data_IF_468832394718
#
_entry.id   IF_468832394718
#
_cell.length_a   1.000
_cell.length_b   1.000
_cell.length_c   1.000
_cell.angle_alpha   90.00
_cell.angle_beta   90.00
_cell.angle_gamma   90.00
#
_symmetry.space_group_name_H-M   'P 1'
#
loop_
_entity.id
_entity.type
_entity.pdbx_description
1 polymer ?
#
# COMPACT_ATOMS: atom_id res chain seq x y z
N UNK A 1 -16.38 19.82 5.64
CA UNK A 1 -14.76 19.95 6.65
C UNK A 1 -13.96 18.72 5.62
N UNK A 2 -14.15 17.09 5.79
CA UNK A 2 -13.88 16.39 5.48
C UNK A 2 -12.65 16.56 3.72
N UNK A 3 -13.78 16.61 3.05
CA UNK A 3 -13.38 16.98 1.55
C UNK A 3 -12.60 18.06 1.68
N UNK A 4 -11.99 19.02 2.19
CA UNK A 4 -11.26 20.07 2.28
C UNK A 4 -10.19 19.65 2.45
N UNK A 5 -9.91 18.23 3.73
CA UNK A 5 -9.11 17.33 4.40
C UNK A 5 -7.80 16.92 3.08
N UNK A 6 -9.35 15.71 1.99
CA UNK A 6 -8.59 15.22 1.54
C UNK A 6 -8.17 15.64 0.36
N UNK A 7 -8.50 16.92 -0.33
CA UNK A 7 -7.86 17.78 -1.22
C UNK A 7 -6.47 18.31 -0.76
N UNK A 8 -6.71 18.96 0.55
CA UNK A 8 -5.02 19.19 0.85
C UNK A 8 -3.98 18.08 1.13
N UNK A 9 -4.36 16.93 1.72
CA UNK A 9 -3.49 15.74 1.29
C UNK A 9 -2.88 15.57 0.03
N UNK A 10 -3.47 15.38 -0.73
CA UNK A 10 -3.03 15.61 -2.10
C UNK A 10 -2.41 16.66 -2.39
N UNK A 11 -2.29 17.69 -1.93
CA UNK A 11 -1.18 18.87 -2.14
C UNK A 11 0.18 18.87 -1.71
N UNK A 12 -0.20 18.22 -0.33
CA UNK A 12 1.53 18.27 0.71
C UNK A 12 2.32 17.93 -0.35
N UNK A 13 3.68 18.71 0.08
CA UNK A 13 4.59 18.73 -0.71
C UNK A 13 5.43 17.68 0.52
N UNK A 14 5.63 16.19 -0.12
CA UNK A 14 6.01 15.40 0.68
C UNK A 14 5.65 14.00 -0.64
N UNK A 15 6.99 13.12 -0.37
CA UNK A 15 7.41 11.99 -1.15
C UNK A 15 6.60 10.70 -0.55
N UNK A 16 6.11 11.05 0.46
CA UNK A 16 5.59 9.62 0.85
C UNK A 16 4.36 10.67 2.05
N UNK A 17 2.68 10.47 2.39
CA UNK A 17 1.69 10.63 3.13
C UNK A 17 1.00 9.32 4.14
N UNK A 18 1.10 9.21 5.25
CA UNK A 18 1.25 8.17 6.25
C UNK A 18 -0.54 8.83 6.71
N UNK A 19 -1.32 8.12 6.22
CA UNK A 19 -3.16 8.06 6.77
C UNK A 19 -3.32 7.25 8.08
N UNK A 20 -2.81 7.32 9.04
CA UNK A 20 -3.48 6.59 10.22
C UNK A 20 -5.29 6.66 10.24
N UNK A 21 -5.79 5.49 10.04
CA UNK A 21 -7.10 5.62 10.61
C UNK A 21 -7.42 4.94 11.50
N UNK A 22 -8.28 5.83 12.63
CA UNK A 22 -8.43 5.23 13.40
C UNK A 22 -9.76 3.55 12.85
N UNK A 23 -9.58 2.93 14.21
CA UNK A 23 -10.39 1.61 14.30
C UNK A 23 -11.97 1.36 13.83
N UNK A 24 -11.93 0.37 12.95
CA UNK A 24 -14.05 0.13 12.53
C UNK A 24 -14.14 0.88 11.22
N UNK A 25 -15.43 0.27 11.26
CA UNK A 25 -15.62 1.25 9.68
C UNK A 25 -16.50 2.17 9.56
N UNK A 26 -16.00 3.16 10.28
CA UNK A 26 -17.14 4.95 9.91
C UNK A 26 -16.87 5.04 9.16
N UNK A 27 -17.42 6.33 8.42
CA UNK A 27 -17.86 6.55 7.10
C UNK A 27 -16.22 7.71 7.00
N UNK A 28 -16.04 8.29 7.99
CA UNK A 28 -14.68 8.56 7.39
C UNK A 28 -13.54 8.10 7.24
N UNK A 29 -13.34 6.87 8.25
CA UNK A 29 -12.21 5.53 8.13
C UNK A 29 -12.00 4.88 6.53
N UNK A 30 -13.27 5.01 6.02
CA UNK A 30 -13.57 4.08 4.96
C UNK A 30 -13.57 5.37 3.67
N UNK A 31 -13.31 6.34 3.96
CA UNK A 31 -13.03 7.72 2.96
C UNK A 31 -11.37 7.86 2.99
N UNK A 32 -10.67 7.97 3.98
CA UNK A 32 -9.65 8.02 4.26
C UNK A 32 -8.51 7.26 3.82
N UNK A 33 -9.37 5.86 4.00
CA UNK A 33 -9.05 4.61 3.47
C UNK A 33 -9.16 3.92 1.44
N UNK A 34 -10.01 4.66 1.25
CA UNK A 34 -10.08 5.08 0.24
C UNK A 34 -9.45 5.95 -0.56
N UNK A 35 -9.06 6.86 -0.13
CA UNK A 35 -8.23 8.04 -0.38
C UNK A 35 -6.77 7.27 -1.01
N UNK A 36 -6.31 6.42 -0.40
CA UNK A 36 -4.75 6.32 -0.81
C UNK A 36 -4.54 5.52 -1.61
N UNK A 37 -3.56 5.65 -2.23
CA UNK A 37 -2.76 5.33 -3.36
C UNK A 37 -2.18 3.37 -3.13
N UNK A 38 -1.65 3.50 -1.41
CA UNK A 38 -1.29 2.01 -1.16
C UNK A 38 -2.59 1.99 -0.01
N UNK A 39 -2.94 0.70 0.30
CA UNK A 39 -4.00 0.55 1.25
C UNK A 39 -3.87 -0.61 1.90
N UNK A 40 -3.61 0.17 3.19
CA UNK A 40 -3.31 -1.37 4.87
C UNK A 40 -3.97 -1.48 5.21
N UNK A 41 -4.35 -3.03 5.40
CA UNK A 41 -5.20 -3.57 6.62
C UNK A 41 -4.35 -3.62 7.18
N UNK A 42 -4.46 -3.56 8.93
CA UNK A 42 -3.40 -4.37 9.94
C UNK A 42 -4.42 -5.13 10.73
N UNK A 43 -4.23 -6.27 11.15
CA UNK A 43 -5.12 -8.02 11.41
C UNK A 43 -4.37 -9.02 12.10
N UNK A 44 -4.77 -9.52 13.03
CA UNK A 44 -4.37 -10.44 13.92
C UNK A 44 -4.60 -11.77 13.67
N UNK A 45 -3.75 -12.98 13.71
CA UNK A 45 -4.50 -14.15 13.67
C UNK A 45 -5.62 -14.75 14.67
N UNK A 46 -6.28 -14.01 14.95
CA UNK A 46 -7.23 -14.37 15.91
C UNK A 46 -8.50 -14.36 15.17
N UNK A 47 -9.64 -15.12 15.30
CA UNK A 47 -10.95 -15.63 14.15
C UNK A 47 -11.98 -13.81 14.22
N UNK A 48 -12.13 -12.97 14.90
CA UNK A 48 -12.82 -11.96 15.48
C UNK A 48 -11.69 -11.03 14.29
N UNK A 49 -10.42 -10.97 14.47
CA UNK A 49 -9.82 -9.88 13.61
C UNK A 49 -9.81 -10.00 12.20
N UNK A 50 -9.83 -11.25 12.04
CA UNK A 50 -10.30 -11.51 10.00
C UNK A 50 -11.94 -11.34 10.06
N UNK A 51 -12.50 -11.56 10.78
CA UNK A 51 -13.90 -11.21 10.53
C UNK A 51 -14.20 -9.29 10.15
N UNK A 52 -13.65 -9.03 11.37
CA UNK A 52 -13.93 -7.50 11.07
C UNK A 52 -12.70 -6.56 10.08
N UNK A 53 -11.84 -7.62 9.73
CA UNK A 53 -10.89 -7.41 8.41
C UNK A 53 -11.31 -7.68 6.84
N UNK A 54 -12.20 -8.50 7.19
CA UNK A 54 -13.21 -8.76 6.03
C UNK A 54 -14.25 -7.65 5.69
N UNK A 55 -14.88 -7.71 6.84
CA UNK A 55 -15.89 -6.77 7.10
C UNK A 55 -15.42 -5.29 6.32
N UNK A 56 -14.44 -4.76 6.98
CA UNK A 56 -13.79 -3.21 6.81
C UNK A 56 -13.93 -3.52 4.89
N UNK A 57 -12.89 -4.03 4.40
CA UNK A 57 -12.69 -4.34 2.97
C UNK A 57 -14.06 -5.09 1.95
N UNK A 58 -14.61 -5.30 2.76
CA UNK A 58 -16.19 -5.10 1.96
C UNK A 58 -16.99 -3.60 2.08
N UNK A 59 -16.97 -3.28 2.93
CA UNK A 59 -17.33 -2.01 3.00
C UNK A 59 -16.57 -0.95 2.77
N UNK A 60 -15.53 -1.24 2.43
CA UNK A 60 -14.52 -0.24 1.75
C UNK A 60 -14.70 -0.02 0.32
N UNK A 61 -16.20 -0.74 -0.48
CA UNK A 61 -15.98 -0.52 -1.97
C UNK A 61 -15.14 -0.79 -2.77
N UNK A 62 -13.97 -1.64 -2.50
CA UNK A 62 -12.37 -0.99 -3.68
C UNK A 62 -12.80 -2.05 -4.50
N UNK A 63 -11.88 -1.23 -5.79
CA UNK A 63 -12.12 -1.62 -7.22
C UNK A 63 -10.92 -2.00 -7.34
N UNK A 64 -9.71 -1.98 -6.34
CA UNK A 64 -8.70 -2.92 -6.79
C UNK A 64 -7.86 -3.27 -5.82
N UNK A 65 -6.25 -3.17 -5.70
CA UNK A 65 -5.63 -4.20 -4.69
C UNK A 65 -5.27 -4.20 -3.12
N UNK A 66 -6.12 -4.44 -2.17
CA UNK A 66 -5.66 -4.78 -0.62
C UNK A 66 -4.37 -4.87 -0.61
N UNK A 67 -3.58 -4.70 0.41
CA UNK A 67 -2.51 -5.34 1.07
C UNK A 67 -2.41 -4.97 2.60
N UNK A 68 -2.06 -6.20 3.23
CA UNK A 68 -2.61 -6.54 4.43
C UNK A 68 -1.44 -6.88 5.46
N UNK A 69 -1.23 -6.35 6.71
CA UNK A 69 -0.41 -6.26 7.07
C UNK A 69 -0.61 -7.40 8.78
N UNK A 70 -0.19 -8.51 8.86
CA UNK A 70 -0.38 -9.62 10.00
C UNK A 70 0.28 -9.22 10.96
N UNK A 71 -0.14 -9.12 12.59
CA UNK A 71 0.82 -9.30 13.70
C UNK A 71 0.18 -10.21 14.29
N UNK A 72 1.38 -10.62 15.17
CA UNK A 72 1.62 -11.66 16.80
C UNK A 72 1.33 -12.73 16.23
N UNK A 73 2.34 -13.61 15.71
CA UNK A 73 2.40 -15.36 15.16
C UNK A 73 2.34 -15.30 14.08
N UNK A 74 3.21 -15.65 13.34
CA UNK A 74 3.16 -16.37 11.92
C UNK A 74 1.95 -17.31 11.69
N UNK A 75 0.74 -16.98 11.59
CA UNK A 75 -0.28 -18.57 11.17
C UNK A 75 -0.72 -17.20 9.77
N UNK A 76 0.36 -18.00 9.07
CA UNK A 76 0.25 -17.95 7.34
C UNK A 76 -1.15 -18.02 7.15
N UNK A 77 -2.00 -19.08 7.36
CA UNK A 77 -3.09 -19.94 7.70
C UNK A 77 -4.27 -19.08 7.53
N UNK A 78 -3.86 -18.49 8.59
CA UNK A 78 -5.41 -17.08 8.83
C UNK A 78 -5.44 -16.04 7.48
N UNK A 79 -4.17 -15.75 7.24
CA UNK A 79 -4.12 -14.79 6.33
C UNK A 79 -4.51 -15.55 5.09
N UNK A 80 -3.87 -16.57 4.92
CA UNK A 80 -4.43 -17.53 3.11
C UNK A 80 -6.27 -17.65 3.33
N UNK A 81 -7.05 -18.23 4.86
CA UNK A 81 -8.15 -18.11 4.67
C UNK A 81 -9.02 -16.50 3.94
N UNK A 82 -8.66 -15.62 5.14
CA UNK A 82 -8.82 -14.58 4.63
C UNK A 82 -8.94 -13.87 2.92
N UNK A 83 -7.81 -14.13 2.76
CA UNK A 83 -7.55 -14.17 1.42
C UNK A 83 -8.32 -15.14 0.47
N UNK A 84 -8.73 -16.00 0.82
CA UNK A 84 -9.59 -16.97 0.01
C UNK A 84 -10.97 -16.97 -0.04
N UNK A 85 -11.78 -16.11 1.07
CA UNK A 85 -12.81 -15.51 1.43
C UNK A 85 -12.81 -14.54 0.39
N UNK A 86 -11.98 -13.46 0.58
CA UNK A 86 -11.82 -12.07 0.47
C UNK A 86 -12.23 -11.96 -1.52
N UNK A 87 -11.15 -12.97 -1.92
CA UNK A 87 -11.24 -13.29 -3.55
C UNK A 87 -12.27 -14.18 -4.09
N UNK A 88 -13.27 -14.69 -3.15
CA UNK A 88 -14.04 -15.66 -3.56
C UNK A 88 -15.06 -15.12 -3.94
N UNK A 89 -15.30 -13.89 -2.63
CA UNK A 89 -16.79 -13.37 -2.23
C UNK A 89 -17.06 -11.60 -2.33
N UNK A 90 -15.45 -11.19 -2.88
CA UNK A 90 -15.45 -9.86 -3.50
C UNK A 90 -14.58 -9.64 -4.69
N UNK A 91 -14.16 -10.37 -5.04
CA UNK A 91 -12.96 -10.75 -6.16
C UNK A 91 -12.23 -9.85 -6.03
N UNK A 92 -11.51 -9.27 -4.83
CA UNK A 92 -10.26 -9.01 -4.30
C UNK A 92 -9.04 -9.85 -3.98
N UNK A 93 -8.03 -9.44 -4.32
CA UNK A 93 -6.96 -10.64 -3.84
C UNK A 93 -5.83 -9.92 -2.80
N UNK A 94 -5.71 -10.44 -2.21
CA UNK A 94 -5.18 -9.40 -0.93
C UNK A 94 -3.53 -9.86 -1.11
N UNK A 95 -2.57 -8.83 -0.74
CA UNK A 95 -1.36 -9.47 -0.67
C UNK A 95 -0.96 -8.92 0.61
N UNK A 96 -0.14 -10.20 1.22
CA UNK A 96 0.49 -10.08 2.19
C UNK A 96 1.97 -8.47 2.00
N UNK A 97 1.87 -8.16 3.05
CA UNK A 97 3.15 -6.62 3.29
C UNK A 97 4.10 -7.49 4.01
N UNK A 98 3.57 -8.35 4.90
CA UNK A 98 4.45 -8.48 5.81
C UNK A 98 4.12 -9.16 7.35
N UNK A 99 4.97 -9.33 8.35
CA UNK A 99 4.35 -10.26 9.70
C UNK A 99 5.47 -9.37 10.25
N UNK A 100 4.56 -9.23 11.46
CA UNK A 100 5.19 -8.75 13.12
C UNK A 100 4.99 -9.46 14.42
N UNK A 101 6.38 -9.86 14.80
CA UNK A 101 6.20 -11.06 15.83
C UNK A 101 5.88 -10.64 17.01
N UNK A 102 4.92 -11.62 17.76
CA UNK A 102 4.63 -10.91 19.23
C UNK A 102 6.04 -10.32 20.12
N UNK A 103 6.42 -9.02 20.48
CA UNK A 103 7.49 -8.63 21.15
C UNK A 103 7.01 -8.50 22.33
N UNK A 104 8.49 -8.50 23.46
CA UNK A 104 7.78 -7.50 24.91
C UNK A 104 8.86 -6.09 24.85
N UNK A 105 9.87 -5.91 23.52
CA UNK A 105 10.79 -4.71 23.47
C UNK A 105 9.05 -3.87 22.56
N UNK A 106 8.75 -4.66 22.02
CA UNK A 106 7.15 -3.50 21.74
C UNK A 106 6.45 -2.97 22.82
N UNK A 107 6.37 -4.05 23.66
CA UNK A 107 5.14 -3.28 25.02
C UNK A 107 6.22 -2.52 25.73
N UNK A 108 7.31 -2.69 26.22
CA UNK A 108 8.45 -1.70 26.34
C UNK A 108 8.52 0.17 26.20
N UNK A 109 8.37 -0.44 24.69
CA UNK A 109 8.60 1.23 24.12
C UNK A 109 7.65 1.60 24.04
N UNK A 110 6.38 0.96 24.12
CA UNK A 110 5.12 2.04 24.45
C UNK A 110 5.53 2.70 25.81
N UNK A 111 5.56 1.58 26.95
CA UNK A 111 5.36 2.20 28.17
C UNK A 111 6.37 3.59 28.38
N UNK A 112 7.25 3.60 27.00
CA UNK A 112 8.85 4.24 27.36
C UNK A 112 8.39 5.61 26.29
N UNK A 113 7.64 5.95 25.56
CA UNK A 113 7.03 6.40 24.56
C UNK A 113 8.27 6.97 23.80
N UNK A 114 8.43 6.04 23.10
CA UNK A 114 9.61 5.61 21.62
C UNK A 114 9.32 4.61 21.37
N UNK A 115 9.65 4.99 19.80
CA UNK A 115 8.94 3.58 18.84
C UNK A 115 9.98 2.15 19.44
N UNK A 116 9.42 1.22 19.04
CA UNK A 116 10.80 0.07 18.95
C UNK A 116 11.73 -0.05 18.20
N UNK A 117 11.52 0.83 17.40
CA UNK A 117 12.61 0.57 16.12
C UNK A 117 13.81 2.20 16.46
N UNK A 118 13.62 2.80 17.25
CA UNK A 118 14.13 3.79 18.12
C UNK A 118 15.06 2.97 19.65
N UNK A 119 14.20 2.35 19.87
CA UNK A 119 14.34 1.64 21.45
C UNK A 119 15.24 0.90 21.00
N UNK A 120 14.93 0.01 20.22
CA UNK A 120 15.62 -1.38 19.73
C UNK A 120 15.46 -1.77 18.46
N UNK A 121 16.61 -1.36 17.87
CA UNK A 121 16.73 -1.19 16.32
C UNK A 121 16.62 -2.51 15.94
N UNK A 122 17.39 -3.71 16.70
CA UNK A 122 18.35 -5.30 16.42
C UNK A 122 16.85 -5.79 16.95
N UNK A 123 15.75 -5.86 17.73
CA UNK A 123 14.75 -6.54 17.83
C UNK A 123 13.69 -6.79 16.84
N UNK A 124 13.74 -7.97 17.29
CA UNK A 124 12.38 -8.78 15.94
C UNK A 124 11.22 -8.45 15.68
N UNK A 125 10.62 -7.36 16.38
CA UNK A 125 9.73 -6.36 15.92
C UNK A 125 10.60 -5.22 14.86
N UNK A 126 11.57 -4.53 15.25
CA UNK A 126 12.03 -3.46 14.55
C UNK A 126 12.74 -4.10 13.12
N UNK A 127 12.79 -5.19 13.03
CA UNK A 127 13.53 -5.67 11.67
C UNK A 127 12.55 -5.65 10.85
N UNK A 128 11.20 -6.55 11.75
CA UNK A 128 9.91 -6.64 10.89
C UNK A 128 9.34 -5.56 9.95
N UNK A 129 9.30 -4.19 11.08
CA UNK A 129 8.60 -2.99 10.24
C UNK A 129 10.13 -2.14 9.19
N UNK A 130 10.56 -2.58 9.11
CA UNK A 130 11.98 -2.07 8.33
C UNK A 130 11.81 -2.85 6.91
N UNK A 131 11.59 -4.59 7.41
CA UNK A 131 11.18 -5.40 6.14
C UNK A 131 9.78 -4.80 5.55
N UNK A 132 8.76 -4.51 5.89
CA UNK A 132 7.62 -3.73 5.69
C UNK A 132 7.60 -2.61 5.14
N UNK A 133 8.53 -1.62 5.53
CA UNK A 133 9.24 -0.42 4.60
C UNK A 133 9.38 -0.63 3.86
N UNK A 134 10.42 -1.59 3.74
CA UNK A 134 11.12 -2.25 2.20
C UNK A 134 10.28 -2.58 1.24
N UNK A 135 9.20 -3.14 1.39
CA UNK A 135 8.17 -4.14 0.34
C UNK A 135 7.25 -3.16 -0.10
N UNK A 136 7.42 -1.95 0.90
CA UNK A 136 6.59 -0.94 0.51
C UNK A 136 6.74 0.19 -0.40
N UNK A 137 8.24 0.23 -0.36
CA UNK A 137 9.27 1.54 -1.25
C UNK A 137 9.60 1.02 -2.45
N UNK A 138 9.60 -0.41 -2.35
CA UNK A 138 9.67 -1.50 -3.98
C UNK A 138 8.38 -1.62 -4.86
N UNK A 139 7.22 -1.31 -4.09
CA UNK A 139 5.68 -1.24 -4.11
C UNK A 139 5.61 -0.13 -4.93
N UNK A 140 5.68 0.84 -4.45
CA UNK A 140 5.46 2.21 -4.39
C UNK A 140 6.53 3.09 -6.21
N UNK A 141 7.28 2.22 -6.08
CA UNK A 141 8.58 2.06 -7.48
C UNK A 141 7.48 1.74 -8.60
N UNK A 142 6.88 -0.01 -8.17
CA UNK A 142 6.01 -0.24 -9.25
C UNK A 142 4.78 0.54 -9.71
N UNK A 143 3.84 0.65 -9.09
CA UNK A 143 2.87 1.75 -8.97
C UNK A 143 3.28 2.94 -9.87
N UNK A 144 4.52 3.92 -9.30
CA UNK A 144 4.69 5.06 -9.98
C UNK A 144 5.62 4.44 -11.76
N UNK A 145 5.92 3.31 -12.05
CA UNK A 145 6.22 2.57 -13.46
C UNK A 145 4.66 2.11 -13.99
N UNK A 146 3.82 2.10 -13.91
CA UNK A 146 2.58 1.37 -14.36
C UNK A 146 1.56 2.60 -14.36
N UNK A 147 1.62 3.63 -14.37
CA UNK A 147 1.09 4.59 -14.10
C UNK A 147 1.37 5.55 -15.31
N UNK A 148 3.05 5.78 -15.41
CA UNK A 148 3.62 6.34 -16.63
C UNK A 148 2.89 5.47 -18.13
N UNK A 149 3.42 4.02 -18.02
CA UNK A 149 2.84 3.18 -18.77
C UNK A 149 1.41 3.37 -19.31
N UNK A 150 0.29 3.59 -18.84
CA UNK A 150 -1.41 3.87 -19.12
C UNK A 150 -1.00 5.18 -20.02
N UNK A 151 -0.12 6.09 -19.86
CA UNK A 151 -0.14 7.52 -20.23
C UNK A 151 0.57 8.23 -21.21
N UNK A 152 0.87 7.41 -22.53
CA UNK A 152 1.47 7.82 -23.99
C UNK A 152 0.68 6.91 -24.56
N UNK A 153 -0.36 7.80 -24.96
CA UNK A 153 -0.61 7.07 -26.16
C UNK A 153 -1.27 8.74 -27.16
N UNK A 154 -0.44 9.38 -27.57
CA UNK A 154 0.14 10.13 -28.20
C UNK A 154 1.31 10.11 -29.27
N UNK A 155 1.08 9.63 -30.26
CA UNK A 155 2.05 9.14 -31.32
C UNK A 155 2.50 10.47 -31.78
N UNK A 156 3.69 10.86 -31.06
CA UNK A 156 4.72 11.63 -31.91
C UNK A 156 5.53 10.93 -32.59
N UNK A 157 4.63 11.21 -34.48
CA UNK A 157 5.59 10.22 -35.59
C UNK A 157 7.00 11.10 -35.85
N UNK A 158 7.92 11.01 -35.19
CA UNK A 158 8.99 11.50 -35.68
C UNK A 158 9.36 10.74 -37.21
N UNK A 159 8.95 11.87 -38.03
CA UNK A 159 9.25 11.19 -39.46
C UNK A 159 10.78 11.89 -39.95
N UNK A 160 11.30 10.39 -40.26
CA UNK A 160 12.67 10.37 -40.74
C UNK A 160 13.13 11.04 -41.84
N UNK A 161 13.68 11.73 -42.21
CA UNK A 161 14.09 12.49 -43.53
C UNK A 161 14.14 11.28 -44.95
N UNK A 162 13.59 11.41 -45.60
CA UNK A 162 13.66 10.50 -46.91
C UNK A 162 15.12 10.37 -47.50
N UNK A 163 15.41 9.50 -47.60
CA UNK A 163 16.84 9.36 -47.67
C UNK A 163 16.83 9.30 -49.89
N UNK A 164 15.87 10.08 -50.33
CA UNK A 164 15.89 9.28 -51.84
C UNK A 164 15.46 10.26 -52.85
N UNK A 165 16.01 11.48 -52.30
CA UNK A 165 16.46 12.21 -53.37
C UNK A 165 17.95 12.90 -53.73
N UNK A 166 18.13 12.48 -55.32
CA UNK A 166 19.26 12.63 -56.19
C UNK A 166 20.30 13.92 -55.94
N UNK A 167 21.27 14.03 -55.51
CA UNK A 167 22.31 15.58 -55.77
C UNK A 167 22.24 15.83 -57.26
N UNK A 168 21.76 16.99 -57.58
CA UNK A 168 21.82 17.47 -58.47
C UNK A 168 23.92 17.83 -58.25
N UNK A 169 24.39 17.69 -60.02
CA UNK A 169 25.64 18.01 -60.05
C UNK A 169 25.98 19.64 -59.78
N UNK A 170 26.74 20.31 -59.24
CA UNK A 170 27.41 21.51 -59.12
C UNK A 170 28.08 22.00 -59.95
N UNK A 171 27.91 23.15 -60.58
CA UNK A 171 28.79 23.63 -62.09
C UNK A 171 29.89 24.45 -60.95
#
# INVERSE_FOLDING_TARGET
MKQRLLRHLATLDADVVIVDVGAGAGLHALDFFNSGDIRIVVTVPEPTASVDAYRFINLATVRESVTNVSTRNPDRRSFERLQLVTRRFLGHDLKLLGEIPGSQEVADSIKSFLPVVEADADCAASRAFQSIARNLDDGLVRLSISSRSTGTSSEEKVELPDRSTPRSPIA
#
